data_IF_122803075253
#
_entry.id   IF_122803075253
#
_cell.length_a   1.000
_cell.length_b   1.000
_cell.length_c   1.000
_cell.angle_alpha   90.00
_cell.angle_beta   90.00
_cell.angle_gamma   90.00
#
_symmetry.space_group_name_H-M   'P 1'
#
loop_
_entity.id
_entity.type
_entity.pdbx_description
1 polymer ?
#
# COMPACT_ATOMS: atom_id res chain seq x y z
N UNK A 1 6.16 5.94 -13.33
CA UNK A 1 6.50 4.61 -12.18
C UNK A 1 6.43 3.77 -13.27
N UNK A 2 7.45 3.13 -13.46
CA UNK A 2 7.83 1.80 -14.99
C UNK A 2 7.11 0.51 -14.68
N UNK A 3 6.59 -0.03 -13.37
CA UNK A 3 6.61 -1.39 -13.57
C UNK A 3 5.43 -1.74 -13.78
N UNK A 4 5.62 -3.07 -14.06
CA UNK A 4 4.39 -3.69 -14.95
C UNK A 4 2.61 -3.86 -14.42
N UNK A 5 1.47 -2.83 -14.72
CA UNK A 5 0.41 -3.23 -14.33
C UNK A 5 0.19 -4.75 -12.79
N UNK A 6 0.75 -5.62 -14.24
CA UNK A 6 0.45 -6.75 -13.76
C UNK A 6 1.28 -7.40 -11.96
N UNK A 7 2.57 -6.93 -11.85
CA UNK A 7 3.01 -6.47 -10.67
C UNK A 7 2.19 -6.16 -9.64
N UNK A 8 1.61 -5.27 -9.84
CA UNK A 8 0.49 -4.55 -8.32
C UNK A 8 -0.61 -4.57 -8.44
N UNK A 9 -1.20 -5.72 -9.52
CA UNK A 9 -2.69 -6.20 -9.25
C UNK A 9 -2.35 -7.67 -8.87
N UNK A 10 -1.07 -8.28 -8.73
CA UNK A 10 -0.90 -9.73 -8.29
C UNK A 10 -0.22 -9.65 -7.00
N UNK A 11 0.54 -8.44 -6.53
CA UNK A 11 1.54 -8.77 -5.28
C UNK A 11 0.56 -8.39 -4.15
N UNK A 12 0.59 -8.62 -2.62
CA UNK A 12 -0.15 -7.87 -1.95
C UNK A 12 0.55 -6.56 -1.70
N UNK A 13 -0.03 -5.21 -1.35
CA UNK A 13 0.87 -3.73 -1.05
C UNK A 13 1.95 -4.20 -0.10
N UNK A 14 1.64 -4.95 1.14
CA UNK A 14 2.57 -5.15 1.99
C UNK A 14 3.87 -6.19 2.21
N UNK A 15 3.50 -6.95 0.68
CA UNK A 15 4.92 -7.68 0.15
C UNK A 15 6.15 -7.07 -0.64
N UNK A 16 5.02 -6.01 -1.39
CA UNK A 16 5.96 -5.01 -2.03
C UNK A 16 6.39 -3.99 -1.65
N UNK A 17 6.04 -3.67 -0.46
CA UNK A 17 6.65 -2.50 0.05
C UNK A 17 7.85 -2.99 0.76
N UNK A 18 7.37 -4.32 1.41
CA UNK A 18 8.89 -4.50 2.26
C UNK A 18 9.82 -5.41 1.41
N UNK A 19 9.38 -5.49 -0.09
CA UNK A 19 10.68 -5.60 -0.81
C UNK A 19 11.48 -4.48 -1.36
N UNK A 20 10.63 -3.79 -1.20
CA UNK A 20 11.68 -2.32 -1.84
C UNK A 20 12.19 -1.42 -0.43
N UNK A 21 11.74 -1.24 0.21
CA UNK A 21 11.95 -0.95 2.25
C UNK A 21 12.74 -1.44 2.62
N UNK A 22 12.41 -3.02 3.02
CA UNK A 22 13.21 -3.38 4.01
C UNK A 22 12.78 -3.38 5.45
N UNK A 23 11.29 -2.77 5.20
CA UNK A 23 10.47 -2.75 6.67
C UNK A 23 10.50 -4.41 6.57
N UNK A 24 9.69 -4.42 8.46
CA UNK A 24 8.95 -5.65 8.90
C UNK A 24 7.49 -5.67 8.49
N UNK A 25 7.31 -6.86 8.72
CA UNK A 25 5.63 -7.13 8.34
C UNK A 25 4.85 -6.42 8.95
N UNK A 26 5.42 -6.27 10.33
CA UNK A 26 4.11 -5.94 11.02
C UNK A 26 4.20 -4.06 11.11
N UNK A 27 5.16 -3.36 10.75
CA UNK A 27 5.43 -2.19 10.64
C UNK A 27 4.84 -1.99 9.41
N UNK A 28 4.91 -2.54 8.30
CA UNK A 28 4.19 -2.45 6.82
C UNK A 28 2.69 -2.42 6.93
N UNK A 29 2.20 -3.32 7.33
CA UNK A 29 0.87 -3.69 8.02
C UNK A 29 0.30 -2.63 8.67
N UNK A 30 0.88 -2.22 9.70
CA UNK A 30 0.54 -0.79 10.64
C UNK A 30 0.29 0.39 9.46
N UNK A 31 1.21 0.96 8.75
CA UNK A 31 1.28 1.99 7.87
C UNK A 31 0.01 1.99 6.83
N UNK A 32 0.11 0.33 6.46
CA UNK A 32 -1.25 0.17 5.87
C UNK A 32 -2.29 0.46 6.70
N UNK A 33 -2.68 0.04 7.48
CA UNK A 33 -3.66 0.28 7.98
C UNK A 33 -3.87 1.69 8.48
N UNK A 34 -3.08 2.11 8.85
CA UNK A 34 -3.31 4.02 9.04
C UNK A 34 -3.28 4.75 7.71
N UNK A 35 -2.57 4.46 7.09
CA UNK A 35 -3.54 4.95 5.49
C UNK A 35 -4.84 4.48 5.25
N UNK A 36 -5.36 3.44 5.05
CA UNK A 36 -6.40 2.93 4.70
C UNK A 36 -7.54 3.84 5.88
N UNK A 37 -7.09 3.52 7.45
CA UNK A 37 -8.51 4.45 8.05
C UNK A 37 -8.03 6.16 7.69
N UNK A 38 -7.65 6.49 7.15
CA UNK A 38 -7.13 7.89 7.10
C UNK A 38 -8.02 8.23 5.38
N UNK A 39 -8.12 6.94 4.89
CA UNK A 39 -8.92 7.45 3.81
C UNK A 39 -8.06 7.34 2.34
N UNK A 40 -6.91 7.48 2.42
CA UNK A 40 -5.97 7.74 1.29
C UNK A 40 -5.78 6.52 0.60
N UNK A 41 -5.80 5.06 0.97
CA UNK A 41 -5.78 4.40 0.21
C UNK A 41 -7.04 3.22 0.37
N UNK A 42 -7.12 2.88 -1.00
CA UNK A 42 -7.98 1.50 -0.61
C UNK A 42 -7.67 0.50 -0.63
N UNK A 43 -7.93 -0.80 -0.06
CA UNK A 43 -7.73 -2.35 0.12
C UNK A 43 -8.35 -3.21 0.08
N UNK A 44 -8.11 -4.20 -0.97
CA UNK A 44 -8.98 -5.37 -1.29
C UNK A 44 -8.39 -6.88 -0.88
N UNK A 45 -8.42 -7.66 -0.50
CA UNK A 45 -8.13 -8.79 -0.03
C UNK A 45 -6.27 -8.93 0.05
N UNK A 46 -5.84 -8.10 0.70
CA UNK A 46 -4.14 -7.53 1.18
C UNK A 46 -4.31 -6.71 -0.49
N UNK A 47 -4.63 -6.60 -1.45
CA UNK A 47 -4.15 -6.15 -2.81
C UNK A 47 -4.33 -4.26 -2.50
N UNK A 48 -3.68 -3.49 -3.20
CA UNK A 48 -3.84 -1.94 -3.36
C UNK A 48 -4.66 -1.70 -4.45
N UNK A 49 -5.72 -1.13 -4.40
CA UNK A 49 -6.84 -1.22 -5.72
C UNK A 49 -6.98 0.88 -6.18
N UNK A 50 -6.78 1.55 -4.70
CA UNK A 50 -6.55 2.60 -5.25
C UNK A 50 -5.60 3.63 -4.10
N UNK A 51 -5.04 4.33 -4.83
CA UNK A 51 -4.18 5.72 -3.81
C UNK A 51 -5.02 7.30 -4.23
N UNK A 52 -6.21 7.28 -3.00
CA UNK A 52 -6.52 8.63 -3.16
C UNK A 52 -5.34 9.89 -2.79
N UNK A 53 -4.99 10.73 -3.70
CA UNK A 53 -4.00 11.84 -3.27
C UNK A 53 -4.39 12.76 -2.21
N UNK A 54 -5.93 12.94 -1.85
CA UNK A 54 -5.70 14.18 -0.91
C UNK A 54 -5.47 13.45 0.29
N UNK A 55 -4.07 14.04 0.68
CA UNK A 55 -3.37 14.11 1.51
C UNK A 55 -3.28 14.83 1.77
N UNK A 56 -4.03 15.86 2.68
CA UNK A 56 -4.34 17.37 3.97
C UNK A 56 -3.29 17.14 5.20
N UNK A 57 -1.98 17.14 4.81
CA UNK A 57 -1.23 17.03 6.14
C UNK A 57 -1.64 18.13 6.91
N UNK A 58 -2.64 17.96 7.88
CA UNK A 58 -3.11 18.83 9.06
C UNK A 58 -1.49 19.41 9.87
#
# INVERSE_FOLDING_TARGET
MNEPKLLRESLPAEKYIRSKTGISRSGTMRILSEMKAGGSIKMENGMLKSIDKVYDIK
#
